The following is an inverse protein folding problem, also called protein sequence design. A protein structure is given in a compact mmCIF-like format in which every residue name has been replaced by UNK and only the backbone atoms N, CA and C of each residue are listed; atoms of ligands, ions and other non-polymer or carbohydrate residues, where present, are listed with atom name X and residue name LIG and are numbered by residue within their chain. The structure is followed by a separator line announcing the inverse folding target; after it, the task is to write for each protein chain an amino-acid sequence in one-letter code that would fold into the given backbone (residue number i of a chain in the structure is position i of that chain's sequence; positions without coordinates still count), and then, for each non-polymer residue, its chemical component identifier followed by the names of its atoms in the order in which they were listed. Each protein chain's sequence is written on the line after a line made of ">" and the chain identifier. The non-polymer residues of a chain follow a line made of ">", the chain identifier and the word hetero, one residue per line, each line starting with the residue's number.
data_IF_148528891301
#
_entry.id   IF_148528891301
#
_cell.length_a   1.000
_cell.length_b   1.000
_cell.length_c   1.000
_cell.angle_alpha   90.00
_cell.angle_beta   90.00
_cell.angle_gamma   90.00
#
_symmetry.space_group_name_H-M   'P 1'
#
loop_
_entity.id
_entity.type
_entity.pdbx_description
1 polymer ?
#
# COMPACT_ATOMS: atom_id res chain seq x y z
N UNK A 1 11.49 4.42 -10.42
CA UNK A 1 10.73 4.87 -11.03
C UNK A 1 9.36 4.65 -10.13
N UNK A 2 8.95 3.07 -9.88
CA UNK A 2 7.46 3.44 -9.27
C UNK A 2 7.30 4.16 -7.83
N UNK A 3 7.81 4.76 -7.07
CA UNK A 3 7.49 5.76 -6.34
C UNK A 3 7.46 7.17 -7.37
N UNK A 4 8.06 7.31 -8.39
CA UNK A 4 7.62 8.63 -8.86
C UNK A 4 6.07 8.38 -9.55
N UNK A 5 5.63 7.27 -10.11
CA UNK A 5 4.44 6.76 -10.35
C UNK A 5 3.32 7.28 -9.44
N UNK A 6 4.02 6.11 -8.46
CA UNK A 6 2.57 6.64 -7.17
C UNK A 6 2.61 7.50 -6.63
N UNK A 7 3.19 9.04 -6.87
CA UNK A 7 3.11 9.95 -6.62
C UNK A 7 2.51 10.97 -7.59
N UNK A 8 2.46 10.45 -8.77
CA UNK A 8 1.21 10.54 -9.43
C UNK A 8 -0.01 10.61 -9.54
N UNK A 9 0.18 9.53 -9.41
CA UNK A 9 -1.44 8.49 -8.96
C UNK A 9 -2.29 9.37 -7.77
N UNK A 10 -1.63 9.78 -6.46
CA UNK A 10 -1.69 9.95 -5.43
C UNK A 10 -1.88 11.47 -6.00
N UNK A 11 -1.01 12.26 -6.47
CA UNK A 11 -1.43 14.02 -6.99
C UNK A 11 -2.73 14.04 -7.93
N UNK A 12 -3.29 12.36 -8.34
CA UNK A 12 -4.71 12.84 -9.39
C UNK A 12 -5.83 13.10 -9.15
N UNK A 13 -6.88 13.99 -9.55
CA UNK A 13 -8.19 14.00 -9.03
C UNK A 13 -9.10 12.67 -8.86
N UNK A 14 -8.65 11.38 -9.01
CA UNK A 14 -9.32 10.35 -8.86
C UNK A 14 -9.66 10.00 -7.45
N UNK A 15 -10.75 9.54 -7.34
CA UNK A 15 -11.31 9.45 -5.29
C UNK A 15 -10.87 8.96 -4.56
N UNK A 16 -10.33 7.54 -5.37
CA UNK A 16 -8.70 6.89 -5.12
C UNK A 16 -8.08 6.15 -5.60
N UNK A 17 -6.81 6.20 -4.66
CA UNK A 17 -5.26 5.90 -5.44
C UNK A 17 -4.76 4.36 -5.23
N UNK A 18 -4.71 3.36 -5.75
CA UNK A 18 -4.62 1.94 -5.01
C UNK A 18 -3.05 1.47 -5.90
N UNK A 19 -2.13 1.08 -4.95
CA UNK A 19 -0.76 0.91 -5.34
C UNK A 19 -0.27 -0.52 -5.30
N UNK A 20 0.17 -1.33 -6.06
CA UNK A 20 0.44 -2.73 -5.61
C UNK A 20 1.67 -2.60 -4.76
N UNK A 21 1.80 -3.81 -3.69
CA UNK A 21 2.83 -3.71 -2.71
C UNK A 21 4.47 -3.94 -3.24
N UNK A 22 4.26 -4.81 -4.33
CA UNK A 22 5.41 -4.73 -5.27
C UNK A 22 5.73 -3.43 -5.62
N UNK A 23 5.17 -2.47 -6.10
CA UNK A 23 5.43 -1.43 -6.35
C UNK A 23 5.97 0.06 -5.09
N UNK A 24 5.31 -0.73 -4.03
CA UNK A 24 6.21 0.34 -2.75
C UNK A 24 7.04 -0.22 -2.62
N UNK A 25 7.48 -1.60 -2.24
CA UNK A 25 8.77 -2.63 -1.88
C UNK A 25 9.93 -2.23 -3.79
N UNK A 26 9.23 -1.83 -4.81
CA UNK A 26 10.43 -1.10 -5.57
C UNK A 26 11.10 -2.68 -6.26
N UNK A 27 10.16 -3.64 -6.07
CA UNK A 27 10.28 -5.00 -7.08
C UNK A 27 10.22 -4.80 -8.28
N UNK A 28 11.20 -6.11 -9.10
CA UNK A 28 11.16 -5.98 -10.45
C UNK A 28 10.14 -7.04 -10.97
N UNK A 29 10.33 -7.54 -12.24
CA UNK A 29 9.73 -8.71 -13.47
C UNK A 29 9.28 -10.09 -11.94
N UNK A 30 10.24 -10.15 -11.33
CA UNK A 30 10.52 -11.89 -10.33
C UNK A 30 9.26 -11.46 -9.25
N UNK A 31 8.37 -10.22 -8.88
CA UNK A 31 7.11 -10.25 -8.16
C UNK A 31 6.18 -9.52 -9.22
N UNK A 32 6.11 -10.19 -10.14
CA UNK A 32 4.60 -10.30 -11.14
C UNK A 32 3.93 -11.42 -10.64
N UNK A 33 2.68 -10.52 -10.14
CA UNK A 33 1.19 -11.81 -9.65
C UNK A 33 0.97 -12.22 -10.70
N UNK A 34 0.84 -11.86 -12.21
CA UNK A 34 0.00 -12.53 -13.04
C UNK A 34 0.83 -12.48 -14.69
N UNK A 35 0.79 -12.96 -15.46
CA UNK A 35 0.86 -12.98 -17.09
C UNK A 35 -0.37 -13.83 -17.18
N UNK A 36 -0.91 -12.83 -18.05
CA UNK A 36 -2.00 -13.57 -18.74
C UNK A 36 -1.79 -14.13 -20.33
N UNK A 37 -2.38 -15.37 -20.13
CA UNK A 37 -1.62 -16.17 -21.14
C UNK A 37 -0.66 -17.33 -21.19
N UNK A 38 -0.12 -17.25 -19.50
CA UNK A 38 0.63 -18.11 -19.46
C UNK A 38 -0.06 -19.07 -18.13
N UNK A 39 0.12 -20.36 -18.74
CA UNK A 39 -0.80 -21.47 -18.02
C UNK A 39 0.23 -21.85 -16.58
N UNK A 40 1.37 -21.28 -16.36
CA UNK A 40 1.62 -21.67 -15.13
C UNK A 40 3.21 -20.36 -14.58
N UNK A 41 3.21 -20.68 -13.03
CA UNK A 41 3.83 -19.46 -12.55
C UNK A 41 3.15 -17.63 -12.41
N UNK A 42 2.04 -18.12 -12.20
CA UNK A 42 0.95 -16.96 -11.73
C UNK A 42 0.37 -17.35 -10.36
N UNK A 43 0.25 -16.61 -9.44
CA UNK A 43 -0.51 -16.04 -8.34
C UNK A 43 0.55 -16.65 -7.41
N UNK A 44 1.67 -16.75 -7.44
CA UNK A 44 2.64 -17.08 -6.36
C UNK A 44 3.67 -16.09 -5.56
N UNK A 45 3.32 -15.05 -6.21
CA UNK A 45 4.34 -13.84 -5.22
C UNK A 45 3.61 -14.02 -4.17
N UNK A 46 4.33 -13.45 -3.09
CA UNK A 46 4.25 -13.52 -1.34
C UNK A 46 5.45 -12.65 -0.77
N UNK A 47 5.04 -11.84 0.22
CA UNK A 47 5.82 -11.28 0.55
C UNK A 47 6.21 -11.90 2.14
N UNK A 48 7.21 -11.13 2.85
CA UNK A 48 7.06 -11.56 4.38
C UNK A 48 6.96 -10.22 4.83
N UNK A 49 6.87 -10.05 6.21
CA UNK A 49 7.19 -8.66 7.38
C UNK A 49 8.86 -8.34 7.02
N UNK A 50 9.38 -8.91 7.05
CA UNK A 50 11.11 -8.73 7.14
C UNK A 50 11.02 -8.00 5.52
N UNK A 51 10.76 -8.04 4.26
CA UNK A 51 10.90 -7.54 3.46
C UNK A 51 9.87 -6.04 3.20
N UNK A 52 9.47 -5.64 4.40
CA UNK A 52 9.14 -4.10 4.85
C UNK A 52 10.02 -3.19 5.24
N UNK A 53 10.43 -2.50 4.77
CA UNK A 53 11.11 -1.87 5.87
C UNK A 53 10.64 -0.97 6.40
N UNK A 54 11.27 -0.44 7.67
CA UNK A 54 10.64 0.14 8.78
C UNK A 54 9.87 2.04 8.04
N UNK A 55 10.83 2.33 6.96
CA UNK A 55 10.54 3.58 6.58
C UNK A 55 9.39 3.94 5.71
N UNK A 56 8.79 2.49 5.00
CA UNK A 56 7.73 2.45 3.79
C UNK A 56 6.36 3.16 4.35
N UNK A 57 5.85 2.70 5.90
CA UNK A 57 4.95 3.52 6.68
C UNK A 57 4.67 5.17 6.57
N UNK A 58 5.92 5.51 7.36
CA UNK A 58 6.33 6.88 7.13
C UNK A 58 6.14 7.32 6.15
N UNK A 59 6.81 7.20 4.74
CA UNK A 59 6.77 7.78 3.73
C UNK A 59 5.57 7.87 2.96
N UNK A 60 4.42 6.62 3.11
CA UNK A 60 3.37 6.80 2.70
C UNK A 60 2.25 7.31 2.96
N UNK A 61 2.90 7.50 4.42
CA UNK A 61 1.55 8.74 5.22
C UNK A 61 1.92 9.94 4.80
N UNK A 62 3.27 10.16 4.70
CA UNK A 62 3.39 11.16 3.91
C UNK A 62 2.85 11.96 3.08
N UNK A 63 3.39 11.16 2.02
CA UNK A 63 2.86 11.02 0.67
C UNK A 63 0.99 11.63 0.68
N UNK A 64 0.54 10.49 1.33
CA UNK A 64 -0.78 10.85 1.55
C UNK A 64 -1.32 11.90 2.45
N UNK A 65 -0.77 12.67 2.58
CA UNK A 65 -0.76 13.64 3.62
C UNK A 65 -0.69 14.72 2.15
N UNK A 66 0.45 14.88 2.53
CA UNK A 66 0.65 16.02 0.97
C UNK A 66 -0.38 15.92 0.14
N UNK A 67 -0.75 14.78 -0.72
CA UNK A 67 -1.87 15.01 -1.36
C UNK A 67 -3.43 14.82 -0.93
N UNK A 68 -3.14 14.79 0.51
CA UNK A 68 -5.11 15.51 1.07
C UNK A 68 -6.01 13.92 0.57
N UNK A 69 -4.94 13.00 0.88
CA UNK A 69 -5.40 11.33 0.93
C UNK A 69 -5.90 10.84 2.27
N UNK A 70 -5.45 11.65 3.52
CA UNK A 70 -6.23 11.23 5.28
C UNK A 70 -7.11 11.82 5.20
N UNK A 71 -8.36 10.83 5.64
CA UNK A 71 -9.46 10.89 6.23
C UNK A 71 -9.12 11.71 7.64
N UNK A 72 -9.46 12.64 7.91
CA UNK A 72 -9.06 13.09 9.46
C UNK A 72 -10.03 12.31 10.43
N UNK A 73 -11.61 12.04 10.22
CA UNK A 73 -12.29 11.36 10.17
C UNK A 73 -12.04 9.76 10.82
N UNK A 74 -12.31 9.44 11.88
CA UNK A 74 -11.91 8.10 12.81
C UNK A 74 -12.74 7.13 11.46
N UNK A 75 -12.16 6.47 10.36
CA UNK A 75 -12.81 5.45 9.95
C UNK A 75 -13.37 4.29 10.91
N UNK A 76 -14.41 4.51 10.73
CA UNK A 76 -15.14 3.22 11.47
C UNK A 76 -14.92 1.85 11.13
N UNK A 77 -14.83 1.45 12.00
CA UNK A 77 -14.93 -0.31 12.20
C UNK A 77 -15.70 -0.75 11.17
N UNK A 78 -15.59 -1.98 10.39
CA UNK A 78 -16.36 -2.80 9.35
C UNK A 78 -16.13 -4.22 9.36
N UNK A 79 -16.85 -4.87 9.21
CA UNK A 79 -16.30 -6.51 9.01
C UNK A 79 -15.25 -7.04 8.49
N UNK A 80 -14.71 -6.08 7.52
CA UNK A 80 -13.78 -6.24 6.79
C UNK A 80 -12.37 -5.05 7.25
N UNK A 81 -12.43 -4.26 8.41
CA UNK A 81 -11.84 -3.17 8.39
C UNK A 81 -11.59 -2.89 9.86
N UNK A 82 -10.87 -3.81 10.62
CA UNK A 82 -10.65 -3.03 12.71
C UNK A 82 -9.84 -2.45 12.42
N UNK A 83 -9.59 -1.66 13.24
CA UNK A 83 -8.57 -0.69 12.94
C UNK A 83 -7.86 -1.49 14.71
N UNK A 84 -6.31 -1.82 14.32
CA UNK A 84 -6.23 -2.05 15.38
C UNK A 84 -5.39 -1.27 16.43
N UNK A 85 -5.64 0.04 16.44
CA UNK A 85 -4.97 1.22 17.24
C UNK A 85 -5.86 0.42 18.79
N UNK A 86 -4.47 -0.18 19.48
CA UNK A 86 -4.64 -0.52 21.11
C UNK A 86 -4.87 0.86 21.61
N UNK A 87 -6.15 0.34 22.32
CA UNK A 87 -6.27 1.59 23.43
C UNK A 87 -5.25 1.86 24.00
N UNK A 88 -4.25 2.94 23.66
CA UNK A 88 -3.21 3.11 24.34
C UNK A 88 -3.58 4.24 26.17
N UNK A 89 -5.18 3.86 26.66
CA UNK A 89 -5.36 4.19 27.47
C UNK A 89 -4.98 2.71 29.06
N UNK A 90 -4.05 2.22 28.68
CA UNK A 90 -3.70 1.10 29.80
C UNK A 90 -2.64 0.62 29.15
N UNK A 91 -1.45 1.71 29.55
CA UNK A 91 -0.13 1.85 30.30
C UNK A 91 -0.15 2.58 31.35
#
# INVERSE_FOLDING_TARGET
>A
IAWEFMRLAFSSVADMALVPLQDVLGLGSEARMNTPGEAAGNWSWRFTWQDVPYWIAPQLKDMAEVYGRIVLEKAKDTPYRQSTVGDESQA
#
